data_IF_843471078853
#
_entry.id   IF_843471078853
#
_cell.length_a   1.000
_cell.length_b   1.000
_cell.length_c   1.000
_cell.angle_alpha   90.00
_cell.angle_beta   90.00
_cell.angle_gamma   90.00
#
_symmetry.space_group_name_H-M   'P 1'
#
loop_
_entity.id
_entity.type
_entity.pdbx_description
1 polymer ?
#
# COMPACT_ATOMS: atom_id res chain seq x y z
N UNK A 1 -6.31 -11.77 -12.35
CA UNK A 1 -5.31 -11.39 -11.29
C UNK A 1 -5.68 -12.27 -10.41
N UNK A 2 -3.98 -12.55 -9.59
CA UNK A 2 -4.25 -13.44 -8.34
C UNK A 2 -4.65 -12.31 -7.25
N UNK A 3 -5.50 -12.72 -6.62
CA UNK A 3 -5.97 -12.46 -5.05
C UNK A 3 -4.66 -11.92 -4.44
N UNK A 4 -5.79 -11.42 -3.64
CA UNK A 4 -4.39 -10.53 -2.18
C UNK A 4 -3.89 -11.42 -1.47
N UNK A 5 -4.61 -12.42 -1.00
CA UNK A 5 -4.25 -13.84 -0.15
C UNK A 5 -3.22 -14.51 -1.21
N UNK A 6 -3.15 -14.44 -2.24
CA UNK A 6 -2.13 -15.47 -2.63
C UNK A 6 -1.28 -14.88 -2.95
N UNK A 7 -0.75 -13.86 -3.35
CA UNK A 7 0.18 -12.89 -2.83
C UNK A 7 0.68 -12.37 -1.80
N UNK A 8 0.12 -12.44 -0.86
CA UNK A 8 0.88 -12.36 0.84
C UNK A 8 1.20 -13.87 0.84
N UNK A 9 0.45 -14.84 0.28
CA UNK A 9 1.08 -16.59 0.82
C UNK A 9 2.24 -16.38 -0.01
N UNK A 10 2.89 -16.12 -1.40
CA UNK A 10 3.76 -15.97 -2.03
C UNK A 10 4.78 -15.53 -1.39
N UNK A 11 5.02 -13.82 -0.64
CA UNK A 11 5.54 -13.13 -0.26
C UNK A 11 6.22 -14.01 0.91
N UNK A 12 5.04 -14.55 1.86
CA UNK A 12 5.32 -14.87 2.84
C UNK A 12 6.45 -16.32 2.61
N UNK A 13 6.12 -17.31 1.33
CA UNK A 13 6.90 -18.65 1.14
C UNK A 13 8.45 -17.64 0.73
N UNK A 14 8.71 -16.86 0.24
CA UNK A 14 9.65 -16.35 -0.31
C UNK A 14 10.61 -15.70 0.44
N UNK A 15 9.98 -15.01 1.30
CA UNK A 15 10.79 -14.27 2.58
C UNK A 15 11.33 -15.20 3.92
N UNK A 16 10.04 -16.13 3.86
CA UNK A 16 11.07 -17.39 4.89
C UNK A 16 11.84 -18.57 4.47
N UNK A 17 12.52 -18.11 3.12
CA UNK A 17 13.59 -18.78 2.54
C UNK A 17 14.87 -17.82 2.87
N UNK A 18 14.67 -16.81 3.59
CA UNK A 18 15.88 -16.05 3.60
C UNK A 18 16.35 -15.08 2.87
N UNK A 19 15.20 -15.22 1.28
CA UNK A 19 15.19 -14.32 0.49
C UNK A 19 15.11 -12.68 0.50
N UNK A 20 15.37 -11.69 0.31
CA UNK A 20 15.21 -10.29 0.38
C UNK A 20 13.99 -9.95 0.23
N UNK A 21 12.89 -9.22 0.60
CA UNK A 21 11.59 -9.00 -0.34
C UNK A 21 11.54 -7.79 -0.25
N UNK A 22 10.25 -7.05 -0.81
CA UNK A 22 9.73 -6.08 -0.14
C UNK A 22 8.01 -5.94 -0.72
N UNK A 23 7.23 -5.25 -0.17
CA UNK A 23 6.00 -5.12 -0.65
C UNK A 23 6.09 -3.60 -1.18
N UNK A 24 5.06 -3.65 -2.13
CA UNK A 24 5.03 -2.30 -2.96
C UNK A 24 3.32 -1.71 -2.80
N UNK A 25 3.30 -0.58 -1.76
CA UNK A 25 1.90 -0.06 -1.29
C UNK A 25 1.47 1.04 -2.60
N UNK A 26 1.32 1.10 -3.57
CA UNK A 26 1.10 1.47 -4.91
C UNK A 26 -0.05 1.38 -5.88
N UNK A 27 -0.63 1.64 -6.05
CA UNK A 27 -1.19 3.23 -5.75
C UNK A 27 -1.70 2.71 -4.54
N UNK A 28 -1.99 4.41 -3.65
CA UNK A 28 -2.80 4.54 -2.74
C UNK A 28 -4.16 4.71 -3.49
N UNK A 29 -5.50 3.32 -2.99
CA UNK A 29 -6.43 3.55 -2.97
C UNK A 29 -7.07 3.49 -1.90
N UNK A 30 -8.88 3.98 -1.94
CA UNK A 30 -9.90 3.67 -0.88
C UNK A 30 -9.24 2.49 0.12
N UNK A 31 -9.34 2.01 1.09
CA UNK A 31 -9.24 0.90 2.27
C UNK A 31 -8.80 1.29 3.74
N UNK A 32 -8.26 -0.03 3.97
CA UNK A 32 -7.79 -0.13 5.36
C UNK A 32 -6.49 -0.18 5.51
N UNK A 33 -5.44 0.84 5.85
CA UNK A 33 -4.27 0.99 5.84
C UNK A 33 -3.38 0.28 6.74
N UNK A 34 -4.73 0.35 8.33
CA UNK A 34 -3.87 -0.82 9.64
C UNK A 34 -3.48 -1.62 9.14
N UNK A 35 -5.14 -2.55 8.16
CA UNK A 35 -5.50 -3.79 8.31
C UNK A 35 -4.39 -4.59 7.02
N UNK A 36 -3.85 -3.70 6.19
CA UNK A 36 -2.63 -3.94 5.10
C UNK A 36 -1.29 -3.82 5.88
N UNK A 37 -1.33 -2.90 6.70
CA UNK A 37 0.06 -3.37 7.47
C UNK A 37 0.54 -4.26 8.23
N UNK A 38 -0.84 -4.72 9.11
CA UNK A 38 -1.16 -5.93 10.08
C UNK A 38 -0.64 -7.00 9.21
N UNK A 39 -1.70 -7.55 7.57
CA UNK A 39 -1.28 -8.70 6.89
C UNK A 39 0.38 -8.67 6.54
N UNK A 40 1.12 -7.63 5.98
CA UNK A 40 2.46 -7.58 5.86
C UNK A 40 3.78 -7.54 6.77
N UNK A 41 3.10 -7.75 8.16
CA UNK A 41 4.17 -7.80 9.36
C UNK A 41 4.28 -9.43 9.10
N UNK A 42 5.78 -9.25 9.20
CA UNK A 42 6.38 -10.18 9.42
C UNK A 42 6.73 -11.06 7.64
N UNK A 43 6.13 -10.69 6.99
CA UNK A 43 5.99 -11.24 5.28
C UNK A 43 7.28 -10.31 4.44
N UNK A 44 8.05 -9.33 5.32
CA UNK A 44 8.66 -8.60 4.50
C UNK A 44 9.78 -8.07 4.53
N UNK A 45 10.74 -7.19 4.01
CA UNK A 45 11.71 -6.71 4.46
C UNK A 45 11.82 -5.25 4.76
N UNK A 46 10.92 -4.77 3.67
CA UNK A 46 10.98 -3.61 3.03
C UNK A 46 9.59 -2.77 2.95
N UNK A 47 8.98 -1.82 3.06
CA UNK A 47 7.90 -1.49 2.08
C UNK A 47 7.88 -0.40 1.55
N UNK A 48 7.43 -0.10 0.18
CA UNK A 48 7.40 0.87 -0.29
C UNK A 48 5.88 1.39 -0.77
N UNK A 49 5.77 2.77 -0.28
CA UNK A 49 4.49 3.41 -0.75
C UNK A 49 4.21 4.71 -1.75
N UNK A 50 3.63 4.50 -2.86
CA UNK A 50 3.44 5.53 -3.61
C UNK A 50 2.02 6.32 -3.76
N UNK A 51 1.50 7.16 -4.51
CA UNK A 51 0.22 7.34 -4.44
C UNK A 51 -0.08 7.15 -6.46
N UNK A 52 -1.56 7.45 -6.30
CA UNK A 52 -1.76 7.62 -7.27
C UNK A 52 -1.03 8.53 -8.84
N UNK A 53 -0.50 7.76 -9.06
CA UNK A 53 0.10 8.60 -10.78
C UNK A 53 -0.57 8.64 -11.80
N UNK A 54 -0.74 9.63 -12.97
CA UNK A 54 -1.00 9.96 -14.01
C UNK A 54 -2.49 10.29 -13.58
N UNK A 55 -2.85 11.11 -12.70
CA UNK A 55 -4.48 10.93 -12.23
C UNK A 55 -5.65 11.65 -13.27
N UNK A 56 -4.83 12.39 -14.16
CA UNK A 56 -5.39 13.62 -15.27
C UNK A 56 -6.29 12.27 -16.03
N UNK A 57 -5.27 10.97 -16.26
CA UNK A 57 -5.75 10.24 -17.37
C UNK A 57 -6.76 9.34 -16.75
N UNK A 58 -6.67 9.42 -15.28
CA UNK A 58 -7.92 8.04 -14.72
C UNK A 58 -8.60 8.77 -13.68
N UNK A 59 -8.74 9.85 -13.84
CA UNK A 59 -10.15 11.23 -12.73
C UNK A 59 -11.67 10.85 -13.31
N UNK A 60 -12.00 10.76 -14.63
CA UNK A 60 -12.92 10.22 -14.96
C UNK A 60 -13.62 8.57 -14.70
N UNK A 61 -12.76 7.90 -14.71
CA UNK A 61 -13.17 6.51 -14.13
C UNK A 61 -13.41 6.64 -12.86
N UNK A 62 -12.83 7.16 -11.91
CA UNK A 62 -12.62 7.62 -10.13
C UNK A 62 -13.93 7.96 -10.03
N UNK A 63 -14.05 9.48 -10.76
CA UNK A 63 -15.60 9.98 -10.74
C UNK A 63 -17.42 9.07 -10.94
N UNK A 64 -17.01 8.18 -12.20
CA UNK A 64 -17.99 7.53 -12.21
C UNK A 64 -18.27 6.17 -11.13
N UNK A 65 -16.92 6.12 -10.43
CA UNK A 65 -17.29 4.80 -8.96
C UNK A 65 -17.54 5.51 -8.08
N UNK A 66 -17.37 7.26 -7.72
CA UNK A 66 -17.86 7.83 -6.85
C UNK A 66 -16.64 8.35 -5.76
N UNK A 67 -15.77 7.80 -6.42
CA UNK A 67 -14.25 8.12 -5.67
C UNK A 67 -13.33 9.29 -5.93
N UNK A 68 -14.06 9.99 -6.38
CA UNK A 68 -13.35 11.75 -6.74
C UNK A 68 -12.37 11.79 -5.62
N UNK A 69 -12.65 11.81 -4.18
CA UNK A 69 -12.10 12.22 -2.91
C UNK A 69 -11.02 11.57 -3.27
N UNK A 70 -10.80 9.95 -4.08
CA UNK A 70 -9.30 9.30 -3.62
C UNK A 70 -8.44 9.90 -4.99
N UNK A 71 -9.04 10.85 -5.39
CA UNK A 71 -7.93 11.52 -6.35
C UNK A 71 -7.38 13.03 -5.66
N UNK A 72 -7.24 13.43 -4.25
CA UNK A 72 -6.94 14.64 -3.73
C UNK A 72 -5.53 14.60 -3.02
N UNK A 73 -5.27 15.53 -2.87
CA UNK A 73 -3.52 15.32 -1.93
C UNK A 73 -4.41 15.09 -0.89
N UNK A 74 -5.41 15.29 0.15
CA UNK A 74 -5.68 15.51 1.55
C UNK A 74 -5.07 13.60 1.52
N UNK A 75 -6.38 13.34 0.17
CA UNK A 75 -6.73 11.85 0.77
C UNK A 75 -4.97 11.26 0.39
N UNK A 76 -4.60 11.29 0.15
CA UNK A 76 -3.05 10.69 -0.17
C UNK A 76 -2.30 10.46 0.44
N UNK A 77 -2.09 11.98 1.39
CA UNK A 77 -1.66 12.58 2.58
C UNK A 77 -1.87 11.88 3.96
N UNK A 78 -3.30 11.82 4.08
CA UNK A 78 -3.85 10.97 5.12
C UNK A 78 -3.33 9.34 5.28
N UNK A 79 -3.83 9.09 4.19
CA UNK A 79 -3.87 7.17 3.75
C UNK A 79 -2.12 7.08 3.95
N UNK A 80 -0.93 8.22 3.48
CA UNK A 80 0.23 8.16 3.73
C UNK A 80 0.72 8.37 5.63
N UNK A 81 0.38 8.94 5.70
CA UNK A 81 -0.01 9.47 7.63
C UNK A 81 -0.63 8.20 8.57
N UNK A 82 -1.81 7.63 7.98
CA UNK A 82 -2.08 6.07 8.90
C UNK A 82 -1.14 4.95 8.29
N UNK A 83 -0.48 4.87 6.68
CA UNK A 83 0.25 3.86 6.67
C UNK A 83 1.57 3.82 7.65
N UNK A 84 2.06 5.13 7.62
CA UNK A 84 3.57 5.51 8.18
C UNK A 84 3.13 5.19 10.16
N UNK A 85 2.24 5.85 10.21
CA UNK A 85 1.95 5.42 12.07
C UNK A 85 2.05 4.05 12.24
N UNK A 86 1.07 3.43 11.66
CA UNK A 86 1.20 1.86 11.54
C UNK A 86 2.36 1.28 11.11
N UNK A 87 2.93 1.50 10.49
CA UNK A 87 4.56 0.54 10.50
C UNK A 87 5.31 1.42 11.11
N UNK A 88 5.57 2.36 12.02
CA UNK A 88 6.12 3.02 13.19
C UNK A 88 5.89 1.98 13.93
N UNK A 89 4.14 2.12 14.75
CA UNK A 89 4.33 1.53 15.71
C UNK A 89 4.73 -0.48 15.52
N UNK A 90 4.54 -0.45 14.49
CA UNK A 90 5.05 -2.27 14.63
C UNK A 90 6.62 -2.23 14.04
N UNK A 91 7.58 -1.16 14.13
CA UNK A 91 9.23 -1.21 13.73
C UNK A 91 9.22 -1.66 12.31
N UNK A 92 8.43 -1.33 11.13
CA UNK A 92 8.45 -2.03 10.10
C UNK A 92 9.52 -1.13 9.35
N UNK A 93 10.12 -1.62 8.40
CA UNK A 93 11.37 -0.71 7.20
C UNK A 93 10.57 -0.31 6.39
N UNK A 94 10.20 1.02 5.82
CA UNK A 94 9.33 1.76 4.86
C UNK A 94 10.61 3.34 4.27
N UNK A 95 10.05 3.30 3.23
CA UNK A 95 10.12 4.75 2.16
C UNK A 95 8.59 5.13 1.32
N UNK A 96 8.61 6.07 1.65
CA UNK A 96 7.53 6.96 0.70
C UNK A 96 8.59 7.43 -0.08
N UNK A 97 7.71 7.32 -1.50
CA UNK A 97 8.33 7.57 -2.84
C UNK A 97 7.46 9.05 -3.38
N UNK A 98 6.52 9.32 -2.55
CA UNK A 98 5.98 10.85 -3.21
C UNK A 98 5.81 12.00 -2.33
#
# INVERSE_FOLDING_TARGET
ASSVKERLNALEKIHSKGIRTFAFVGPLLPGNPEKLVSLLEGKTDKIYIDKMNYLYTIRRFYHQQGLEEATTDKFFLEHKERLINELKKRKMKFEVLF
#
